data_IF_111055027950
#
_entry.id   IF_111055027950
#
_cell.length_a   1.000
_cell.length_b   1.000
_cell.length_c   1.000
_cell.angle_alpha   90.00
_cell.angle_beta   90.00
_cell.angle_gamma   90.00
#
_symmetry.space_group_name_H-M   'P 1'
#
loop_
_entity.id
_entity.type
_entity.pdbx_description
1 polymer ?
#
# COMPACT_ATOMS: atom_id res chain seq x y z
N UNK A 1 8.21 -16.76 6.39
CA UNK A 1 7.91 -16.14 7.35
C UNK A 1 6.27 -16.02 7.66
N UNK A 2 6.41 -16.79 9.40
CA UNK A 2 5.07 -16.62 9.78
C UNK A 2 4.32 -15.90 9.55
N UNK A 3 3.35 -15.81 9.24
CA UNK A 3 1.63 -14.85 9.73
C UNK A 3 1.58 -14.80 10.81
N UNK A 4 2.27 -13.44 11.22
CA UNK A 4 1.71 -12.65 12.25
C UNK A 4 0.44 -12.24 12.47
N UNK A 5 -0.32 -11.84 13.24
CA UNK A 5 -1.17 -10.20 13.52
C UNK A 5 0.02 -9.43 14.15
N UNK A 6 -0.88 -7.90 13.35
CA UNK A 6 0.18 -6.63 14.20
C UNK A 6 -0.18 -6.55 15.10
N UNK A 7 0.80 -5.76 16.24
CA UNK A 7 1.04 -5.60 17.57
C UNK A 7 -0.06 -4.84 17.90
N UNK A 8 -0.77 -3.90 17.20
CA UNK A 8 -1.37 -2.60 17.59
C UNK A 8 -0.68 -1.37 18.63
N UNK A 9 0.59 -1.71 18.70
CA UNK A 9 1.35 -0.35 19.18
C UNK A 9 2.14 0.92 18.08
N UNK A 10 2.44 0.62 16.61
CA UNK A 10 1.78 1.55 16.04
C UNK A 10 0.92 1.74 15.25
N UNK A 11 0.16 3.03 15.62
CA UNK A 11 -1.37 3.79 14.86
C UNK A 11 -0.92 4.70 13.81
N UNK A 12 -1.25 4.47 12.50
CA UNK A 12 -1.40 5.65 12.20
C UNK A 12 -1.58 6.54 12.05
N UNK A 13 -1.39 8.14 11.46
CA UNK A 13 -1.93 9.32 11.11
C UNK A 13 -2.01 9.45 10.01
N UNK A 14 -3.34 10.28 10.23
CA UNK A 14 -3.82 10.91 8.86
C UNK A 14 -2.73 11.74 8.14
N UNK A 15 -2.18 11.79 6.96
CA UNK A 15 -1.05 12.65 6.15
C UNK A 15 -1.52 13.98 5.85
N UNK A 16 -0.88 15.12 6.63
CA UNK A 16 -1.22 16.11 5.84
C UNK A 16 -0.31 16.84 5.49
N UNK A 17 -0.87 16.76 4.02
CA UNK A 17 0.36 17.42 2.93
C UNK A 17 0.53 19.45 2.95
N UNK A 18 1.76 19.95 2.50
CA UNK A 18 1.30 21.40 2.36
C UNK A 18 -0.20 21.53 1.43
N UNK A 19 -0.48 22.80 1.46
CA UNK A 19 -1.55 23.04 0.57
C UNK A 19 -1.52 23.06 -0.75
N UNK A 20 -0.25 23.44 -1.39
CA UNK A 20 0.01 23.23 -3.18
C UNK A 20 0.72 22.18 -3.18
N UNK A 21 1.30 21.25 -2.67
CA UNK A 21 1.95 20.25 -2.72
C UNK A 21 0.97 19.46 -3.64
N UNK A 22 1.68 18.80 -4.70
CA UNK A 22 1.37 17.42 -4.84
C UNK A 22 1.92 16.25 -4.54
N UNK A 23 1.35 15.02 -4.98
CA UNK A 23 1.96 13.83 -4.10
C UNK A 23 3.59 13.51 -5.10
N UNK A 24 3.30 14.07 -6.46
CA UNK A 24 4.53 14.06 -7.17
C UNK A 24 5.73 15.12 -6.61
N UNK A 25 5.53 16.23 -6.18
CA UNK A 25 5.94 17.23 -5.70
C UNK A 25 6.32 16.86 -4.19
N UNK A 26 5.96 16.09 -3.82
CA UNK A 26 6.47 15.44 -2.22
C UNK A 26 7.44 14.29 -2.35
N UNK A 27 6.55 13.41 -3.06
CA UNK A 27 7.62 11.94 -3.16
C UNK A 27 7.87 11.99 -4.99
N UNK A 28 8.85 12.30 -5.65
CA UNK A 28 9.28 12.28 -6.70
C UNK A 28 10.01 10.62 -6.70
N UNK A 29 9.84 10.30 -8.40
CA UNK A 29 10.52 9.15 -8.51
C UNK A 29 12.25 9.53 -8.28
N UNK A 30 12.83 8.81 -7.34
CA UNK A 30 14.28 9.02 -6.64
C UNK A 30 14.79 7.28 -6.27
N UNK A 31 16.25 7.14 -6.39
CA UNK A 31 16.76 6.02 -6.30
C UNK A 31 17.31 5.92 -4.99
N UNK A 32 16.83 5.08 -4.58
CA UNK A 32 16.73 3.84 -3.13
C UNK A 32 18.04 3.35 -3.34
N UNK A 33 19.26 3.94 -2.15
CA UNK A 33 20.24 2.72 -2.56
C UNK A 33 20.42 2.07 -1.40
N UNK A 34 19.79 1.74 -0.34
CA UNK A 34 19.89 0.98 0.64
C UNK A 34 19.10 -0.65 0.16
N UNK A 35 18.89 -0.66 -0.83
CA UNK A 35 18.56 -1.99 -1.56
C UNK A 35 19.55 -2.69 -2.73
N UNK A 36 19.52 -3.64 -2.31
CA UNK A 36 20.33 -4.41 -3.73
C UNK A 36 19.73 -5.08 -4.71
N UNK A 37 19.71 -5.22 -5.78
CA UNK A 37 20.24 -3.65 -6.69
C UNK A 37 19.50 -2.50 -6.15
N UNK A 38 20.34 -1.43 -6.01
CA UNK A 38 19.26 -0.29 -5.96
C UNK A 38 17.95 0.12 -6.22
N UNK A 39 16.82 0.53 -6.29
CA UNK A 39 15.71 0.63 -6.80
C UNK A 39 15.24 1.85 -7.09
N UNK A 40 14.30 2.37 -7.67
CA UNK A 40 13.38 3.43 -8.38
C UNK A 40 12.20 3.20 -6.94
N UNK A 41 12.29 4.68 -6.46
CA UNK A 41 11.05 4.45 -5.44
C UNK A 41 10.24 6.00 -5.39
N UNK A 42 8.88 5.89 -4.96
CA UNK A 42 8.64 7.35 -4.66
C UNK A 42 9.34 8.31 -3.18
N UNK A 43 10.43 8.64 -3.19
CA UNK A 43 10.65 9.02 -1.63
C UNK A 43 10.84 10.63 -1.69
N UNK A 44 10.51 10.77 -0.41
CA UNK A 44 10.33 11.76 -0.02
C UNK A 44 11.11 12.47 0.31
N UNK A 45 11.02 13.64 -0.76
CA UNK A 45 12.48 15.18 -0.98
C UNK A 45 12.95 15.76 -0.11
N UNK A 46 11.77 15.84 0.99
CA UNK A 46 13.06 16.51 2.61
C UNK A 46 13.09 15.23 3.74
N UNK A 47 12.58 14.20 3.31
CA UNK A 47 13.03 12.61 4.22
C UNK A 47 13.63 11.81 3.11
N UNK A 48 14.75 11.21 3.12
CA UNK A 48 14.69 10.06 2.41
C UNK A 48 14.50 8.69 3.05
N UNK A 49 13.85 8.81 4.35
CA UNK A 49 14.03 7.68 5.27
C UNK A 49 12.08 7.53 5.40
N UNK A 50 11.01 8.23 4.47
CA UNK A 50 9.63 8.39 3.95
C UNK A 50 9.50 8.18 2.71
N UNK A 51 8.81 7.24 2.21
CA UNK A 51 8.54 7.13 0.88
C UNK A 51 6.88 6.41 0.80
N UNK A 52 5.98 6.87 -0.07
CA UNK A 52 4.39 7.00 -0.68
C UNK A 52 4.43 5.18 -1.46
N UNK A 53 3.16 4.65 -1.43
CA UNK A 53 3.41 3.98 -2.00
C UNK A 53 1.38 4.13 -1.81
N UNK A 54 1.29 4.22 -3.46
CA UNK A 54 -0.48 4.25 -4.00
C UNK A 54 -0.86 2.39 -3.88
N UNK A 55 -2.22 2.54 -3.19
CA UNK A 55 -2.86 1.13 -3.29
C UNK A 55 -4.59 1.57 -3.91
N UNK A 56 -5.16 0.51 -4.28
CA UNK A 56 -6.53 0.44 -4.89
C UNK A 56 -6.72 -0.78 -4.73
N UNK A 57 -8.13 -1.35 -4.31
CA UNK A 57 -8.86 -2.38 -4.11
C UNK A 57 -10.28 -2.01 -4.98
N UNK A 58 -10.69 -2.79 -6.54
CA UNK A 58 -11.63 -2.83 -7.05
C UNK A 58 -12.63 -4.46 -6.68
N UNK A 59 -13.87 -4.12 -6.66
CA UNK A 59 -14.55 -5.47 -7.16
C UNK A 59 -15.73 -5.72 -8.33
N UNK A 60 -15.30 -6.13 -9.27
CA UNK A 60 -16.47 -6.26 -10.30
C UNK A 60 -17.94 -6.80 -9.50
N UNK A 61 -19.28 -6.26 -9.54
CA UNK A 61 -19.87 -6.74 -9.23
C UNK A 61 -20.21 -6.61 -7.82
N UNK A 62 -19.48 -5.54 -6.82
CA UNK A 62 -19.84 -5.69 -5.50
C UNK A 62 -21.70 -5.44 -4.96
N UNK A 63 -21.48 -6.84 -4.06
CA UNK A 63 -23.25 -6.71 -3.41
C UNK A 63 -23.87 -7.69 -4.77
N UNK A 64 -23.48 -8.39 -5.43
CA UNK A 64 -24.28 -9.40 -6.50
C UNK A 64 -23.81 -10.37 -5.70
N UNK A 65 -24.12 -11.64 -6.35
CA UNK A 65 -23.96 -12.79 -6.78
C UNK A 65 -22.71 -13.21 -7.54
N UNK A 66 -21.59 -14.09 -7.58
CA UNK A 66 -20.17 -14.31 -7.61
C UNK A 66 -19.52 -12.51 -8.31
N UNK A 67 -19.38 -11.86 -7.23
CA UNK A 67 -18.51 -10.80 -7.28
C UNK A 67 -17.12 -10.99 -8.03
N UNK A 68 -16.21 -10.43 -8.36
CA UNK A 68 -14.76 -10.88 -8.56
C UNK A 68 -14.17 -9.00 -8.10
N UNK A 69 -12.99 -9.52 -6.93
CA UNK A 69 -12.17 -8.35 -6.41
C UNK A 69 -10.61 -8.87 -6.83
N UNK A 70 -9.79 -7.45 -6.85
CA UNK A 70 -8.79 -7.45 -6.76
C UNK A 70 -7.97 -6.61 -6.40
N UNK A 71 -6.40 -6.37 -5.94
CA UNK A 71 -5.82 -5.24 -5.14
C UNK A 71 -4.78 -4.83 -5.80
N UNK A 72 -4.20 -3.84 -5.59
CA UNK A 72 -2.93 -3.74 -6.35
C UNK A 72 -2.42 -2.46 -5.06
N UNK A 73 -0.81 -2.36 -5.17
CA UNK A 73 -0.09 -1.74 -4.31
C UNK A 73 0.92 -1.18 -5.59
N UNK A 74 1.06 0.32 -5.81
CA UNK A 74 2.67 0.64 -6.71
C UNK A 74 3.08 1.58 -6.12
N UNK A 75 4.49 1.36 -5.84
CA UNK A 75 5.30 1.82 -5.01
C UNK A 75 6.70 2.37 -5.43
N UNK A 76 6.76 2.89 -7.19
CA UNK A 76 7.83 3.22 -7.43
C UNK A 76 7.23 3.50 -9.12
N UNK A 77 7.83 4.15 -10.21
CA UNK A 77 7.07 4.25 -11.64
C UNK A 77 7.17 2.75 -12.19
N UNK A 78 6.20 2.78 -12.98
CA UNK A 78 5.67 1.89 -13.62
C UNK A 78 6.21 1.61 -14.76
N UNK A 79 7.10 1.22 -15.28
CA UNK A 79 8.32 0.89 -16.29
C UNK A 79 8.22 -0.31 -16.70
N UNK A 80 8.47 -0.96 -17.49
CA UNK A 80 8.83 -2.18 -18.57
C UNK A 80 10.33 -2.89 -17.42
N UNK A 81 9.82 -4.03 -16.94
CA UNK A 81 11.01 -4.77 -16.22
C UNK A 81 11.07 -4.23 -14.79
N UNK A 82 10.16 -3.64 -13.95
CA UNK A 82 10.27 -3.18 -12.96
C UNK A 82 9.44 -3.38 -12.16
N UNK A 83 10.60 -4.06 -10.91
CA UNK A 83 9.08 -4.41 -9.53
C UNK A 83 8.92 -3.02 -8.81
N UNK A 84 7.79 -2.84 -9.31
CA UNK A 84 7.01 -1.42 -8.73
C UNK A 84 6.12 -1.46 -8.30
N UNK A 85 5.36 -2.27 -8.90
CA UNK A 85 3.90 -2.70 -8.28
C UNK A 85 3.49 -3.86 -7.84
N UNK A 86 2.51 -4.00 -7.04
CA UNK A 86 1.85 -5.82 -6.77
C UNK A 86 0.47 -5.85 -7.04
N UNK A 87 -0.05 -6.85 -7.95
CA UNK A 87 -1.62 -6.40 -8.57
C UNK A 87 -2.07 -8.13 -8.38
N UNK A 88 -3.18 -8.42 -7.27
CA UNK A 88 -3.85 -9.74 -7.15
C UNK A 88 -5.26 -9.84 -6.73
N UNK A 89 -5.32 -10.69 -7.31
CA UNK A 89 -6.52 -11.45 -6.86
C UNK A 89 -7.12 -11.48 -5.67
N UNK A 90 -7.85 -10.85 -5.40
CA UNK A 90 -8.77 -10.88 -3.55
C UNK A 90 -9.31 -11.94 -3.49
N UNK A 91 -8.11 -12.51 -2.26
CA UNK A 91 -8.56 -13.78 -1.82
C UNK A 91 -10.01 -14.57 -1.20
N UNK A 92 -10.38 -15.49 -1.02
CA UNK A 92 -11.56 -15.97 -0.34
C UNK A 92 -11.00 -16.21 1.42
N UNK A 93 -9.67 -16.60 1.14
CA UNK A 93 -9.37 -16.91 2.34
C UNK A 93 -7.94 -16.09 2.73
N UNK A 94 -8.16 -15.02 3.67
CA UNK A 94 -7.33 -14.12 3.60
C UNK A 94 -5.65 -14.33 4.75
N UNK A 95 -4.76 -13.72 4.85
CA UNK A 95 -3.49 -14.40 5.00
C UNK A 95 -3.79 -14.85 6.23
N UNK A 96 -4.59 -14.92 7.53
CA UNK A 96 -4.66 -15.66 8.63
C UNK A 96 -5.58 -16.34 8.65
N UNK A 97 -6.44 -17.00 7.76
CA UNK A 97 -7.41 -18.04 7.56
C UNK A 97 -8.13 -17.89 7.36
N UNK A 98 -8.79 -16.19 7.94
CA UNK A 98 -10.42 -16.08 8.18
C UNK A 98 -11.12 -15.47 6.91
N UNK A 99 -11.89 -16.37 6.51
CA UNK A 99 -12.69 -16.14 5.26
C UNK A 99 -13.96 -15.10 4.91
N UNK A 100 -13.59 -14.57 3.83
CA UNK A 100 -14.65 -13.48 3.39
C UNK A 100 -14.95 -13.63 2.30
N UNK A 101 -16.01 -13.17 1.76
CA UNK A 101 -16.87 -12.35 0.67
C UNK A 101 -15.72 -11.34 -0.41
N UNK A 102 -15.45 -11.42 -1.64
CA UNK A 102 -15.18 -10.13 -2.43
C UNK A 102 -15.49 -9.21 -2.16
N UNK A 103 -15.18 -8.01 -2.07
CA UNK A 103 -16.10 -6.67 -1.98
C UNK A 103 -15.00 -5.69 -2.10
N UNK A 104 -16.09 -4.61 -2.31
CA UNK A 104 -14.93 -3.52 -2.23
C UNK A 104 -13.52 -3.42 -1.19
N UNK A 105 -15.01 -2.46 0.11
CA UNK A 105 -14.07 -2.53 1.31
C UNK A 105 -13.18 -3.55 1.67
N UNK A 106 -13.36 -4.70 1.25
CA UNK A 106 -12.23 -6.00 1.52
C UNK A 106 -10.82 -5.86 0.93
N UNK A 107 -11.43 -5.62 -0.62
CA UNK A 107 -10.44 -5.56 -1.62
C UNK A 107 -9.54 -3.78 -0.96
N UNK A 108 -10.00 -2.76 -1.11
CA UNK A 108 -9.02 -1.88 -0.25
C UNK A 108 -8.45 -1.76 0.91
N UNK A 109 -8.95 -2.62 2.02
CA UNK A 109 -8.01 -2.99 3.31
C UNK A 109 -6.89 -4.23 2.87
N UNK A 110 -7.17 -5.08 1.78
CA UNK A 110 -6.05 -6.03 1.13
C UNK A 110 -5.03 -5.25 0.71
N UNK A 111 -5.21 -4.25 -0.38
CA UNK A 111 -4.30 -3.09 -1.38
C UNK A 111 -3.42 -2.65 0.34
N UNK A 112 -3.90 -2.18 0.95
CA UNK A 112 -2.91 -1.98 2.62
C UNK A 112 -2.05 -2.74 3.53
N UNK A 113 -2.66 -3.70 3.80
CA UNK A 113 -1.87 -5.33 4.19
C UNK A 113 -1.31 -5.59 2.97
N UNK A 114 -1.54 -5.85 1.73
CA UNK A 114 -0.48 -6.23 0.93
C UNK A 114 0.60 -4.85 0.66
N UNK A 115 0.81 -3.79 0.74
CA UNK A 115 1.39 -3.31 0.59
C UNK A 115 2.57 -2.96 1.87
N UNK A 116 1.72 -2.95 3.22
CA UNK A 116 2.60 -3.25 4.55
C UNK A 116 3.52 -4.15 4.72
N UNK A 117 2.88 -5.55 3.85
CA UNK A 117 3.52 -7.30 4.35
C UNK A 117 4.44 -7.72 2.80
N UNK A 118 4.59 -6.58 1.51
CA UNK A 118 4.85 -7.07 0.80
C UNK A 118 6.41 -7.57 0.56
N UNK A 119 7.26 -6.37 1.59
CA UNK A 119 8.57 -6.12 1.17
C UNK A 119 9.06 -5.74 2.84
N UNK A 120 10.12 -5.87 3.49
CA UNK A 120 10.74 -5.52 4.69
C UNK A 120 11.05 -3.99 4.13
N UNK A 121 10.58 -3.28 3.89
CA UNK A 121 10.74 -1.77 3.60
C UNK A 121 11.99 -1.07 4.25
N UNK A 122 11.82 -1.58 5.75
CA UNK A 122 13.21 -1.05 6.83
C UNK A 122 14.63 -1.44 6.27
N UNK A 123 14.49 -2.94 5.63
CA UNK A 123 15.51 -3.26 5.07
C UNK A 123 16.34 -2.37 3.51
N UNK A 124 14.87 -1.60 2.54
CA UNK A 124 15.61 -0.25 1.93
C UNK A 124 15.39 0.61 2.40
N UNK A 125 15.80 0.80 3.77
CA UNK A 125 16.06 1.80 4.56
C UNK A 125 14.99 2.69 4.71
N UNK A 126 13.87 2.65 5.04
CA UNK A 126 11.86 3.14 4.91
C UNK A 126 11.95 3.14 6.17
N UNK A 127 11.65 3.98 7.08
CA UNK A 127 10.93 3.93 8.34
C UNK A 127 9.59 4.95 8.29
N UNK A 128 9.23 5.51 7.27
CA UNK A 128 8.13 6.09 7.33
C UNK A 128 7.38 5.55 6.05
N UNK A 129 6.11 5.07 5.94
CA UNK A 129 5.56 4.70 4.88
C UNK A 129 4.46 5.79 4.90
N UNK A 130 4.05 6.33 3.61
CA UNK A 130 3.14 6.97 3.67
C UNK A 130 2.38 6.13 2.22
N UNK A 131 0.77 6.06 2.67
CA UNK A 131 -0.24 4.83 1.89
C UNK A 131 -1.41 5.90 1.26
N UNK A 132 -1.02 6.08 0.16
CA UNK A 132 -2.51 6.74 -0.43
C UNK A 132 -3.16 6.34 -0.78
N UNK A 133 -4.92 6.43 -0.85
CA UNK A 133 -5.80 5.70 -1.26
C UNK A 133 -7.03 6.48 -1.30
N UNK A 134 -8.30 6.44 -2.26
CA UNK A 134 -9.49 7.07 -2.27
C UNK A 134 -10.27 6.22 -1.21
N UNK A 135 -10.51 5.33 -0.83
CA UNK A 135 -11.07 4.54 0.17
C UNK A 135 -11.36 5.21 1.86
N UNK A 136 -11.86 6.49 2.03
CA UNK A 136 -12.50 7.17 2.72
C UNK A 136 -12.70 5.56 4.15
N UNK A 137 -13.13 4.66 3.83
CA UNK A 137 -12.99 3.83 4.80
C UNK A 137 -11.87 3.23 5.45
N UNK A 138 -10.53 3.05 4.70
CA UNK A 138 -9.64 2.66 5.33
C UNK A 138 -9.11 3.55 5.55
N UNK A 139 -8.86 4.82 5.52
CA UNK A 139 -8.61 6.03 6.44
C UNK A 139 -9.03 6.25 7.82
N UNK A 140 -10.68 6.71 7.38
CA UNK A 140 -10.93 6.77 8.94
C UNK A 140 -10.98 5.98 9.88
N UNK A 141 -10.87 4.11 9.22
CA UNK A 141 -11.14 3.24 9.94
C UNK A 141 -9.41 2.71 10.75
N UNK A 142 -8.42 3.54 10.38
CA UNK A 142 -7.72 3.32 10.66
C UNK A 142 -6.76 4.33 11.47
N UNK A 143 -7.36 5.62 11.47
CA UNK A 143 -7.10 6.88 11.99
C UNK A 143 -7.88 7.59 12.83
N UNK A 144 -9.05 7.26 13.12
CA UNK A 144 -9.98 7.79 14.07
C UNK A 144 -10.96 6.69 14.72
#
# INVERSE_FOLDING_TARGET
>A
MEVSRGSGLVLPTVFVPPPSATPQSLFPASIGRNAHPHVTRFIRVDDPKSFLICTDGACLGNGQVEPKAGWTSVFGPLEQNTNASVNERLEHQGPLGDFGNPTNNRAELRAIIGALRYRNWASEGFTTLVLATDSEYVVKGATE
#
